data_IF_387417626371
#
_entry.id   IF_387417626371
#
_cell.length_a   1.000
_cell.length_b   1.000
_cell.length_c   1.000
_cell.angle_alpha   90.00
_cell.angle_beta   90.00
_cell.angle_gamma   90.00
#
_symmetry.space_group_name_H-M   'P 1'
#
loop_
_entity.id
_entity.type
_entity.pdbx_description
1 polymer ?
#
# COMPACT_ATOMS: atom_id res chain seq x y z
N UNK A 1 -24.86 -6.15 -1.99
CA UNK A 1 -23.91 -6.36 -2.62
C UNK A 1 -22.46 -5.85 -1.49
N UNK A 2 -22.16 -6.42 -0.70
CA UNK A 2 -20.91 -5.94 -0.09
C UNK A 2 -19.72 -5.69 -0.88
N UNK A 3 -19.63 -4.41 -1.21
CA UNK A 3 -18.53 -4.57 -2.24
C UNK A 3 -17.11 -4.42 -1.40
N UNK A 4 -16.34 -5.09 -1.76
CA UNK A 4 -14.66 -5.71 -1.34
C UNK A 4 -13.85 -4.87 -0.49
N UNK A 5 -13.73 -5.27 0.60
CA UNK A 5 -12.68 -4.67 1.62
C UNK A 5 -12.28 -3.00 1.37
N UNK A 6 -12.92 -2.32 2.40
CA UNK A 6 -12.59 -0.63 2.60
C UNK A 6 -11.81 -0.80 3.97
N UNK A 7 -10.57 -0.90 3.54
CA UNK A 7 -9.22 -0.58 4.42
C UNK A 7 -9.69 0.84 4.20
N UNK A 8 -8.68 1.45 5.45
CA UNK A 8 -7.90 2.84 5.71
C UNK A 8 -7.17 3.39 4.67
N UNK A 9 -6.54 4.24 4.04
CA UNK A 9 -6.12 4.44 2.85
C UNK A 9 -6.22 4.16 1.27
N UNK A 10 -7.83 2.57 1.47
CA UNK A 10 -8.08 2.31 0.20
C UNK A 10 -8.55 3.48 -1.26
N UNK A 11 -9.34 4.67 -0.87
CA UNK A 11 -9.20 6.09 -1.64
C UNK A 11 -8.46 6.60 -2.03
N UNK A 12 -7.03 7.09 -1.38
CA UNK A 12 -6.08 7.64 -1.85
C UNK A 12 -5.03 6.62 -2.46
N UNK A 13 -5.26 5.72 -2.44
CA UNK A 13 -4.62 4.34 -3.10
C UNK A 13 -4.92 4.19 -4.46
N UNK A 14 -6.40 4.21 -4.38
CA UNK A 14 -7.06 4.41 -6.23
C UNK A 14 -6.56 5.42 -6.56
N UNK A 15 -6.58 6.58 -6.08
CA UNK A 15 -6.80 8.26 -6.55
C UNK A 15 -5.30 7.95 -7.04
N UNK A 16 -4.14 7.85 -6.53
CA UNK A 16 -2.81 7.73 -6.86
C UNK A 16 -2.33 6.89 -8.55
N UNK A 17 -3.11 5.70 -8.35
CA UNK A 17 -3.10 4.75 -8.98
C UNK A 17 -3.56 5.32 -10.17
N UNK A 18 -5.12 5.85 -10.39
CA UNK A 18 -5.83 6.51 -11.06
C UNK A 18 -4.81 7.87 -11.48
N UNK A 19 -4.68 9.22 -10.77
CA UNK A 19 -3.66 9.83 -11.31
C UNK A 19 -2.36 9.85 -12.30
N UNK A 20 -1.72 8.83 -11.89
CA UNK A 20 -0.37 8.26 -12.33
C UNK A 20 -0.44 7.46 -13.04
N UNK A 21 0.39 7.96 -14.80
CA UNK A 21 0.26 7.29 -15.35
C UNK A 21 1.25 5.93 -15.42
N UNK A 22 2.38 5.78 -14.18
CA UNK A 22 3.58 4.92 -13.91
C UNK A 22 3.04 5.02 -12.36
N UNK A 23 1.99 4.75 -11.44
CA UNK A 23 2.43 4.53 -10.12
C UNK A 23 3.18 3.57 -9.98
N UNK A 24 4.16 3.81 -8.84
CA UNK A 24 5.14 3.27 -8.18
C UNK A 24 4.37 3.02 -6.98
N UNK A 25 4.68 1.87 -6.30
CA UNK A 25 4.64 1.75 -4.90
C UNK A 25 5.40 2.22 -3.61
N UNK A 26 6.82 2.05 -4.28
CA UNK A 26 7.59 2.75 -3.46
C UNK A 26 7.47 4.03 -2.95
N UNK A 27 7.04 4.92 -4.60
CA UNK A 27 6.80 6.65 -4.71
C UNK A 27 5.61 6.77 -3.36
N UNK A 28 4.45 6.11 -3.94
CA UNK A 28 3.16 5.99 -2.59
C UNK A 28 3.61 5.91 -1.45
N UNK A 29 4.41 4.77 -1.01
CA UNK A 29 4.96 4.87 0.53
C UNK A 29 5.93 5.94 1.02
N UNK A 30 6.62 6.24 0.30
CA UNK A 30 7.52 7.28 0.92
C UNK A 30 6.52 8.82 0.84
N UNK A 31 5.54 9.09 -0.11
CA UNK A 31 5.14 10.11 -0.21
C UNK A 31 3.90 10.06 1.42
N UNK A 32 3.73 8.95 1.67
CA UNK A 32 1.88 8.48 2.42
C UNK A 32 2.63 7.81 3.78
N UNK A 33 3.95 7.84 4.37
CA UNK A 33 4.77 7.13 5.07
C UNK A 33 3.68 6.77 6.24
N UNK A 34 3.57 8.33 6.88
CA UNK A 34 2.66 8.82 7.96
C UNK A 34 1.47 7.58 7.83
N UNK A 35 1.18 8.08 7.07
CA UNK A 35 -0.41 7.47 6.82
C UNK A 35 -0.66 6.00 6.39
N UNK A 36 -0.24 5.74 6.10
CA UNK A 36 0.66 3.93 5.56
C UNK A 36 0.74 3.17 7.06
N UNK A 37 1.56 4.03 8.19
CA UNK A 37 1.10 4.16 9.81
C UNK A 37 0.15 4.16 10.27
N UNK A 38 -0.47 5.54 10.11
CA UNK A 38 -1.74 5.21 10.54
C UNK A 38 -2.60 4.45 9.90
N UNK A 39 -3.06 4.28 9.16
CA UNK A 39 -3.87 3.36 8.18
C UNK A 39 -3.48 1.65 8.54
N UNK A 40 -2.03 1.42 8.95
CA UNK A 40 -1.98 0.15 9.06
C UNK A 40 -2.35 -0.24 10.75
N UNK A 41 -2.91 0.91 11.49
CA UNK A 41 -3.21 0.36 12.87
C UNK A 41 -4.43 -0.77 13.11
N UNK A 42 -5.17 -0.27 12.36
CA UNK A 42 -6.06 -1.38 11.75
C UNK A 42 -5.84 -2.98 11.06
N UNK A 43 -4.39 -3.11 10.86
CA UNK A 43 -4.08 -4.20 10.39
C UNK A 43 -3.50 -4.97 12.11
N UNK A 44 -3.59 -6.49 12.38
CA UNK A 44 -3.60 -6.73 13.56
C UNK A 44 -2.20 -7.66 13.52
N UNK A 45 -1.36 -6.48 12.94
CA UNK A 45 0.10 -7.27 12.88
C UNK A 45 1.37 -6.12 13.03
N UNK A 46 2.71 -5.90 13.79
CA UNK A 46 3.60 -5.20 13.62
C UNK A 46 4.53 -5.50 12.62
N UNK A 47 4.59 -6.69 12.33
CA UNK A 47 5.29 -7.43 11.48
C UNK A 47 5.52 -6.87 9.92
N UNK A 48 6.53 -5.93 9.49
CA UNK A 48 7.36 -5.49 8.75
C UNK A 48 6.63 -5.91 7.10
N UNK A 49 7.20 -7.11 7.76
CA UNK A 49 7.01 -8.41 6.08
C UNK A 49 5.45 -8.36 6.07
N UNK A 50 4.47 -8.43 7.22
CA UNK A 50 3.19 -8.62 6.68
C UNK A 50 2.80 -7.49 6.34
N UNK A 51 2.66 -6.45 6.84
CA UNK A 51 2.59 -5.17 6.63
C UNK A 51 2.64 -4.82 4.95
N UNK A 52 4.19 -4.80 4.60
CA UNK A 52 4.27 -4.63 3.22
C UNK A 52 3.87 -5.66 2.21
N UNK A 53 3.89 -6.76 2.25
CA UNK A 53 3.04 -7.99 1.96
C UNK A 53 1.36 -7.34 1.70
N UNK A 54 0.75 -7.00 2.41
CA UNK A 54 -0.36 -6.46 2.60
C UNK A 54 -0.94 -5.22 1.68
N UNK A 55 -0.59 -3.99 1.87
CA UNK A 55 -0.32 -3.14 1.29
C UNK A 55 0.28 -3.19 -0.08
N UNK A 56 1.61 -3.93 -0.69
CA UNK A 56 1.79 -4.42 -1.73
C UNK A 56 0.32 -5.25 -3.14
N UNK A 57 0.05 -5.98 -1.88
CA UNK A 57 -1.16 -6.72 -2.42
C UNK A 57 -2.49 -5.78 -2.71
N UNK A 58 -2.53 -4.65 -1.90
CA UNK A 58 -3.65 -3.92 -1.99
C UNK A 58 -3.28 -2.98 -3.42
N UNK A 59 -1.81 -3.03 -3.48
CA UNK A 59 -1.50 -1.70 -4.87
C UNK A 59 -1.97 -2.88 -5.77
N UNK A 60 -1.19 -3.68 -5.81
CA UNK A 60 -1.43 -4.32 -7.41
C UNK A 60 -2.81 -4.87 -7.42
N UNK A 61 -3.77 -5.21 -6.50
CA UNK A 61 -5.14 -5.61 -6.52
C UNK A 61 -5.00 -4.38 -7.81
N UNK A 62 -5.01 -3.07 -6.93
CA UNK A 62 -6.05 -1.80 -7.21
C UNK A 62 -5.45 -1.51 -8.61
N UNK A 63 -4.02 -1.74 -9.12
CA UNK A 63 -3.42 -1.88 -10.73
C UNK A 63 -3.55 -2.20 -11.22
N UNK A 64 -3.78 -3.77 -10.80
CA UNK A 64 -4.72 -5.06 -11.85
C UNK A 64 -6.21 -4.39 -12.24
N UNK A 65 -7.10 -3.41 -11.19
CA UNK A 65 -8.35 -3.31 -11.76
C UNK A 65 -8.47 -2.13 -12.41
N UNK A 66 -7.14 -1.22 -12.18
CA UNK A 66 -7.46 0.10 -12.88
C UNK A 66 -7.10 0.02 -14.16
N UNK A 67 -5.74 -0.25 -14.28
CA UNK A 67 -4.34 -0.48 -15.22
C UNK A 67 -4.06 -1.50 -15.62
N UNK A 68 -4.77 -2.84 -16.04
CA UNK A 68 -4.09 -4.00 -16.42
C UNK A 68 -3.51 -4.22 -17.25
N UNK A 69 -3.18 -3.09 -17.84
CA UNK A 69 -1.95 -2.87 -19.04
C UNK A 69 -0.32 -2.75 -18.22
N UNK A 70 -0.37 -2.21 -17.11
CA UNK A 70 0.40 -1.64 -16.06
C UNK A 70 1.02 -3.45 -15.34
N UNK A 71 2.39 -4.17 -15.72
CA UNK A 71 3.13 -4.95 -14.84
C UNK A 71 3.49 -4.17 -13.21
N UNK A 72 3.26 -4.89 -12.71
CA UNK A 72 3.32 -4.94 -11.26
C UNK A 72 5.14 -5.60 -11.31
N UNK A 73 5.81 -4.78 -11.31
CA UNK A 73 7.43 -5.65 -11.14
C UNK A 73 7.52 -6.27 -9.44
N UNK A 74 8.13 -6.99 -9.45
CA UNK A 74 8.21 -7.69 -8.09
C UNK A 74 9.38 -6.52 -7.18
N UNK A 75 8.73 -6.26 -6.41
CA UNK A 75 9.59 -5.03 -5.36
C UNK A 75 10.18 -5.64 -4.51
N UNK A 76 11.26 -5.53 -4.35
CA UNK A 76 12.05 -6.13 -2.68
C UNK A 76 11.25 -5.16 -1.93
N UNK A 77 11.29 -5.66 -0.42
CA UNK A 77 11.08 -5.18 0.78
C UNK A 77 11.90 -4.09 1.08
N UNK A 78 11.94 -2.89 1.14
CA UNK A 78 12.21 -2.14 1.79
C UNK A 78 12.39 -1.81 3.31
N UNK A 79 13.26 -2.88 3.93
CA UNK A 79 13.55 -2.87 5.31
C UNK A 79 13.58 -2.14 6.09
N UNK A 80 14.11 -0.99 5.64
CA UNK A 80 14.18 0.30 6.84
C UNK A 80 12.69 1.04 6.83
N UNK A 81 12.18 1.27 5.61
CA UNK A 81 10.82 2.29 5.17
C UNK A 81 10.01 1.49 6.18
N UNK A 82 9.65 -0.25 6.31
CA UNK A 82 8.59 -0.62 6.64
C UNK A 82 8.59 -0.64 8.03
N UNK A 83 10.17 -1.25 8.69
CA UNK A 83 10.11 -0.58 10.14
C UNK A 83 9.90 0.30 10.78
N UNK A 84 10.02 1.16 9.68
CA UNK A 84 9.85 2.82 10.46
C UNK A 84 8.31 3.23 10.60
N UNK A 85 7.34 2.31 9.23
CA UNK A 85 5.94 2.46 9.58
C UNK A 85 5.29 1.50 10.60
N UNK A 86 6.16 0.36 10.93
CA UNK A 86 5.77 -0.69 12.33
C UNK A 86 6.33 0.01 13.30
N UNK A 87 7.10 0.81 13.08
CA UNK A 87 7.46 1.74 14.55
C UNK A 87 7.01 3.00 14.82
N UNK A 88 5.92 3.70 13.91
CA UNK A 88 4.89 4.44 13.65
C UNK A 88 3.75 4.49 14.60
N UNK A 89 3.54 2.85 14.08
CA UNK A 89 2.25 2.55 14.64
C UNK A 89 1.81 2.16 16.30
N UNK A 90 3.07 2.17 16.66
CA UNK A 90 3.02 1.90 18.46
C UNK A 90 2.91 3.35 19.20
#
# INVERSE_FOLDING_TARGET
MYDAQYYPGHEELRQYVNNNKHPSFDSFTLANLEKIAQWSTTIYTTDRDILFQTWFGRFTKLLRSQKPHLATRKLKLNKKLWTTVAEMRD
#
